data_IF_919969430520
#
_entry.id   IF_919969430520
#
_cell.length_a   1.000
_cell.length_b   1.000
_cell.length_c   1.000
_cell.angle_alpha   90.00
_cell.angle_beta   90.00
_cell.angle_gamma   90.00
#
_symmetry.space_group_name_H-M   'P 1'
#
loop_
_entity.id
_entity.type
_entity.pdbx_description
1 polymer ?
#
# COMPACT_ATOMS: atom_id res chain seq x y z
N UNK A 1 -25.00 -21.82 -36.52
CA UNK A 1 -25.19 -21.23 -35.28
C UNK A 1 -26.76 -21.26 -34.36
N UNK A 2 -26.93 -22.86 -33.70
CA UNK A 2 -28.11 -23.25 -32.72
C UNK A 2 -28.79 -21.66 -32.32
N UNK A 3 -29.79 -21.55 -31.73
CA UNK A 3 -30.45 -20.55 -31.31
C UNK A 3 -29.38 -20.59 -29.54
N UNK A 4 -29.36 -21.84 -28.91
CA UNK A 4 -29.08 -22.76 -27.78
C UNK A 4 -27.08 -21.82 -28.24
N UNK A 5 -26.24 -21.30 -28.82
CA UNK A 5 -25.21 -21.32 -29.05
C UNK A 5 -25.19 -19.51 -28.45
N UNK A 6 -26.36 -19.26 -29.35
CA UNK A 6 -26.43 -17.72 -29.16
C UNK A 6 -26.45 -17.47 -27.70
N UNK A 7 -27.36 -18.16 -27.28
CA UNK A 7 -27.69 -17.98 -26.06
C UNK A 7 -26.65 -17.59 -24.58
N UNK A 8 -25.97 -19.20 -25.21
CA UNK A 8 -24.71 -19.52 -24.25
C UNK A 8 -23.10 -18.52 -24.88
N UNK A 9 -23.14 -17.99 -25.49
CA UNK A 9 -22.26 -17.01 -25.81
C UNK A 9 -22.75 -15.34 -25.09
N UNK A 10 -23.78 -15.07 -25.45
CA UNK A 10 -24.72 -14.03 -24.60
C UNK A 10 -24.43 -14.09 -23.32
N UNK A 11 -24.26 -15.34 -22.87
CA UNK A 11 -24.20 -15.26 -21.08
C UNK A 11 -22.58 -15.02 -21.19
N UNK A 12 -22.06 -16.03 -21.73
CA UNK A 12 -20.39 -15.80 -21.88
C UNK A 12 -19.54 -13.99 -21.52
N UNK A 13 -20.16 -13.50 -22.73
CA UNK A 13 -20.49 -11.99 -22.97
C UNK A 13 -20.63 -11.23 -21.46
N UNK A 14 -21.59 -11.33 -20.79
CA UNK A 14 -22.45 -10.94 -19.64
C UNK A 14 -21.61 -11.43 -18.28
N UNK A 15 -21.10 -12.66 -18.28
CA UNK A 15 -20.13 -12.98 -17.32
C UNK A 15 -18.55 -12.59 -17.05
N UNK A 16 -18.04 -12.44 -18.62
CA UNK A 16 -16.74 -11.44 -19.29
C UNK A 16 -16.95 -10.36 -18.75
N UNK A 17 -17.84 -9.65 -18.83
CA UNK A 17 -18.28 -8.19 -18.52
C UNK A 17 -18.07 -8.02 -16.96
N UNK A 18 -18.53 -9.03 -16.11
CA UNK A 18 -18.65 -9.09 -14.45
C UNK A 18 -17.29 -9.60 -14.35
N UNK A 19 -16.55 -10.31 -14.70
CA UNK A 19 -14.86 -10.82 -14.67
C UNK A 19 -14.13 -9.63 -14.87
N UNK A 20 -14.56 -8.69 -16.44
CA UNK A 20 -13.62 -7.96 -16.57
C UNK A 20 -13.36 -6.47 -15.74
N UNK A 21 -14.77 -6.34 -14.52
CA UNK A 21 -14.80 -5.35 -13.44
C UNK A 21 -13.83 -5.80 -12.12
N UNK A 22 -13.93 -6.57 -11.89
CA UNK A 22 -13.09 -7.52 -10.70
C UNK A 22 -11.75 -7.34 -11.29
N UNK A 23 -11.42 -7.99 -11.80
CA UNK A 23 -9.63 -8.43 -12.83
C UNK A 23 -9.31 -7.19 -12.86
N UNK A 24 -9.85 -5.59 -13.50
CA UNK A 24 -9.72 -4.03 -13.20
C UNK A 24 -9.73 -3.62 -12.35
N UNK A 25 -10.58 -3.68 -10.94
CA UNK A 25 -10.91 -3.36 -9.46
C UNK A 25 -9.06 -4.02 -8.95
N UNK A 26 -8.94 -5.47 -8.70
CA UNK A 26 -8.07 -5.91 -8.11
C UNK A 26 -6.73 -5.47 -8.88
N UNK A 27 -6.34 -5.26 -9.90
CA UNK A 27 -5.00 -4.63 -10.51
C UNK A 27 -4.93 -3.58 -10.94
N UNK A 28 -5.89 -2.58 -10.33
CA UNK A 28 -5.62 -1.21 -9.91
C UNK A 28 -5.01 -0.90 -8.76
N UNK A 29 -4.22 -0.33 -8.49
CA UNK A 29 -3.71 0.27 -7.13
C UNK A 29 -4.64 1.11 -5.98
N UNK A 30 -4.62 1.22 -5.33
CA UNK A 30 -5.11 1.30 -4.31
C UNK A 30 -4.88 2.63 -3.60
N UNK A 31 -5.94 4.01 -3.44
CA UNK A 31 -5.45 5.09 -3.32
C UNK A 31 -6.06 5.06 -2.22
N UNK A 32 -5.28 5.59 -0.93
CA UNK A 32 -5.81 5.90 0.57
C UNK A 32 -5.06 7.33 1.00
N UNK A 33 -6.21 7.62 1.59
CA UNK A 33 -6.16 9.25 2.25
C UNK A 33 -4.53 9.26 3.28
N UNK A 34 -3.71 9.87 3.23
CA UNK A 34 -2.82 9.72 4.61
C UNK A 34 -3.54 10.40 5.59
N UNK A 35 -3.40 9.82 7.11
CA UNK A 35 -3.65 10.22 8.29
C UNK A 35 -3.21 12.05 8.34
N UNK A 36 -4.15 12.87 7.73
CA UNK A 36 -3.48 14.15 8.28
C UNK A 36 -4.01 14.68 9.85
N UNK A 37 -3.68 13.72 10.34
CA UNK A 37 -3.94 14.20 12.01
C UNK A 37 -2.74 13.84 12.81
N UNK A 38 -2.23 12.80 12.35
CA UNK A 38 -1.14 12.39 13.06
C UNK A 38 0.58 12.42 12.52
N UNK A 39 1.16 12.95 13.25
CA UNK A 39 2.50 12.68 12.11
C UNK A 39 3.35 11.16 12.11
N UNK A 40 4.26 10.70 11.34
CA UNK A 40 4.62 9.43 10.84
C UNK A 40 6.18 9.60 10.74
N UNK A 41 6.38 8.85 10.98
CA UNK A 41 8.29 8.59 10.52
C UNK A 41 8.24 7.16 9.58
N UNK A 42 8.71 7.84 8.81
CA UNK A 42 9.16 6.69 7.49
C UNK A 42 10.44 6.42 7.12
N UNK A 43 11.01 4.90 7.40
CA UNK A 43 12.33 4.35 7.04
C UNK A 43 12.01 3.19 6.09
N UNK A 44 12.39 3.27 4.59
CA UNK A 44 12.22 2.50 3.75
C UNK A 44 12.94 0.92 4.17
N UNK A 45 13.89 1.14 4.15
CA UNK A 45 15.33 0.34 4.57
C UNK A 45 15.12 -0.51 5.56
N UNK A 46 14.28 -0.43 6.93
CA UNK A 46 14.38 -0.78 7.68
C UNK A 46 12.66 -1.43 8.07
N UNK A 47 11.97 -0.48 7.25
CA UNK A 47 10.36 -0.77 7.28
C UNK A 47 9.70 -0.49 7.82
N UNK A 48 10.20 0.71 8.62
CA UNK A 48 9.93 1.63 9.64
C UNK A 48 8.48 2.39 9.13
N UNK A 49 7.36 2.63 9.45
CA UNK A 49 6.38 3.30 9.09
C UNK A 49 5.34 3.24 10.39
N UNK A 50 5.75 4.36 10.82
CA UNK A 50 4.94 4.42 12.55
C UNK A 50 4.59 6.04 12.98
N UNK A 51 3.48 5.97 13.11
CA UNK A 51 3.08 7.14 13.99
C UNK A 51 3.59 7.27 15.33
N UNK A 52 3.40 9.05 15.00
CA UNK A 52 4.25 9.57 16.41
C UNK A 52 3.43 10.00 17.57
N UNK A 53 2.91 10.27 18.38
CA UNK A 53 2.55 10.69 19.43
C UNK A 53 2.90 11.30 20.10
N UNK A 54 2.83 12.13 21.02
CA UNK A 54 3.33 13.13 22.67
C UNK A 54 3.33 12.26 23.89
N UNK A 55 2.32 11.34 23.90
CA UNK A 55 1.75 10.43 25.25
C UNK A 55 2.55 9.97 25.30
N UNK A 56 3.36 8.90 25.18
CA UNK A 56 3.89 7.57 25.84
C UNK A 56 4.49 6.87 24.13
N UNK A 57 5.49 6.32 24.96
CA UNK A 57 6.48 5.35 23.98
C UNK A 57 5.49 3.73 23.58
N UNK A 58 4.86 3.66 24.69
CA UNK A 58 3.92 2.45 24.52
C UNK A 58 2.75 2.74 23.58
N UNK A 59 2.43 3.67 23.18
CA UNK A 59 1.27 4.05 21.65
C UNK A 59 2.30 4.29 20.51
N UNK A 60 3.41 3.78 20.14
CA UNK A 60 4.34 3.59 18.96
C UNK A 60 5.49 4.97 19.15
N UNK A 61 5.85 5.56 18.19
CA UNK A 61 6.77 6.45 18.29
C UNK A 61 6.84 7.58 19.04
N UNK A 62 7.41 8.00 20.30
CA UNK A 62 6.82 9.45 20.92
C UNK A 62 8.01 10.33 20.31
N UNK A 63 7.19 11.64 19.85
CA UNK A 63 8.01 12.80 20.00
C UNK A 63 8.04 13.60 21.49
N UNK A 64 8.95 13.94 21.80
CA UNK A 64 9.99 14.73 23.25
C UNK A 64 9.43 15.71 23.24
N UNK A 65 8.31 16.25 23.99
CA UNK A 65 7.62 17.59 23.87
C UNK A 65 8.59 18.51 24.04
N UNK A 66 9.91 18.78 24.81
CA UNK A 66 10.58 19.72 24.72
C UNK A 66 11.51 19.83 23.38
N UNK A 67 11.29 18.72 22.72
CA UNK A 67 12.30 18.80 21.16
C UNK A 67 11.32 20.16 20.17
N UNK A 68 10.95 20.17 19.11
CA UNK A 68 10.83 21.15 17.89
C UNK A 68 10.13 20.35 17.21
N UNK A 69 9.64 20.80 16.51
CA UNK A 69 8.75 20.48 14.84
C UNK A 69 10.06 20.71 14.05
N UNK A 70 9.66 19.52 13.17
CA UNK A 70 10.30 19.62 12.22
C UNK A 70 10.65 21.33 11.37
N UNK A 71 11.95 21.31 11.19
CA UNK A 71 12.21 22.68 10.50
C UNK A 71 12.50 23.73 11.86
N UNK A 72 12.04 23.81 12.96
CA UNK A 72 11.51 24.19 13.73
C UNK A 72 12.99 24.31 14.91
N UNK A 73 13.91 22.70 14.75
CA UNK A 73 14.91 22.76 15.12
C UNK A 73 15.18 21.31 15.50
N UNK A 74 15.98 21.08 16.50
CA UNK A 74 16.01 19.56 17.27
C UNK A 74 14.75 18.58 17.11
N UNK A 75 14.76 17.58 16.47
CA UNK A 75 13.10 16.20 16.76
C UNK A 75 14.15 15.58 17.17
N UNK A 76 13.57 14.99 18.25
CA UNK A 76 13.30 13.76 19.16
C UNK A 76 12.43 13.00 19.14
N UNK A 77 12.95 11.63 18.42
CA UNK A 77 11.90 10.47 19.04
C UNK A 77 12.37 9.37 19.45
N UNK A 78 11.60 8.77 20.41
CA UNK A 78 11.92 7.55 20.70
C UNK A 78 10.96 6.43 20.67
N UNK A 79 11.52 5.08 20.99
CA UNK A 79 10.53 4.09 20.18
C UNK A 79 11.28 3.04 20.80
N UNK A 80 10.08 1.67 21.43
CA UNK A 80 10.86 0.55 21.56
C UNK A 80 11.75 -0.32 20.94
N UNK A 81 12.65 -0.73 21.22
CA UNK A 81 13.31 -1.86 20.68
C UNK A 81 13.24 -3.00 21.59
N UNK A 82 12.33 -3.72 21.47
CA UNK A 82 11.92 -4.95 22.14
C UNK A 82 11.19 -6.04 21.11
N UNK A 83 11.44 -7.26 21.32
CA UNK A 83 10.85 -8.43 20.67
C UNK A 83 9.02 -8.12 19.82
N UNK A 84 8.37 -8.61 18.98
CA UNK A 84 7.37 -8.56 18.25
C UNK A 84 7.39 -7.12 17.66
N UNK A 85 7.90 -6.82 16.84
CA UNK A 85 7.42 -5.67 16.11
C UNK A 85 7.80 -4.09 16.72
N UNK A 86 8.21 -3.84 17.19
CA UNK A 86 8.69 -2.73 18.38
C UNK A 86 9.45 -1.80 17.25
N UNK A 87 8.58 -0.39 17.11
CA UNK A 87 8.92 0.67 16.30
C UNK A 87 10.51 0.26 15.70
N UNK A 88 11.34 0.60 16.91
CA UNK A 88 12.63 1.09 16.79
C UNK A 88 13.74 -0.38 16.15
N UNK A 89 12.94 -1.71 16.30
CA UNK A 89 13.91 -3.12 16.23
C UNK A 89 14.82 -2.98 15.32
N UNK A 90 14.60 -2.29 14.73
CA UNK A 90 15.97 -2.74 13.18
C UNK A 90 16.45 -1.19 13.02
N UNK A 91 16.82 -0.17 14.26
CA UNK A 91 16.82 1.15 14.06
C UNK A 91 18.79 0.71 14.15
N UNK A 92 19.39 -0.19 14.38
CA UNK A 92 20.78 -0.91 14.53
C UNK A 92 21.53 -0.82 13.05
N UNK A 93 19.89 -1.26 12.09
CA UNK A 93 20.91 -1.34 10.93
C UNK A 93 21.15 -0.42 9.91
N UNK A 94 20.41 1.10 10.51
CA UNK A 94 20.81 2.27 9.63
C UNK A 94 22.32 1.99 9.76
N UNK A 95 22.71 3.38 8.66
CA UNK A 95 24.45 3.45 8.50
C UNK A 95 24.42 4.66 8.05
N UNK A 96 25.20 5.35 7.71
CA UNK A 96 25.57 7.01 7.67
C UNK A 96 24.78 6.89 6.05
N UNK A 97 24.54 7.75 5.15
CA UNK A 97 23.64 7.67 4.41
C UNK A 97 22.55 7.37 4.05
N UNK A 98 21.83 6.61 4.41
CA UNK A 98 20.24 6.29 5.10
C UNK A 98 19.73 7.60 5.19
N UNK A 99 18.44 7.59 4.69
CA UNK A 99 17.33 8.33 5.00
C UNK A 99 16.09 7.92 5.59
N UNK A 100 15.90 8.99 6.48
CA UNK A 100 14.85 9.02 7.24
C UNK A 100 13.70 10.19 6.47
N UNK A 101 12.28 9.94 6.92
CA UNK A 101 11.56 10.77 6.63
C UNK A 101 10.41 10.98 7.56
N UNK A 102 10.14 12.13 7.74
CA UNK A 102 8.55 12.69 8.61
C UNK A 102 7.78 13.33 7.91
N UNK A 103 6.55 12.30 7.78
CA UNK A 103 5.18 12.93 7.23
C UNK A 103 4.60 13.60 8.58
N UNK A 104 4.63 15.02 8.25
CA UNK A 104 3.85 16.04 9.33
C UNK A 104 3.32 16.76 9.09
N UNK A 105 1.66 16.49 9.40
CA UNK A 105 0.76 17.21 9.00
C UNK A 105 0.86 19.11 9.44
N UNK A 106 0.58 20.08 8.05
CA UNK A 106 0.81 21.19 8.44
C UNK A 106 2.44 21.71 7.79
N UNK A 107 3.48 20.74 8.19
CA UNK A 107 4.63 21.08 7.65
C UNK A 107 4.96 20.72 6.40
N UNK A 108 4.66 18.90 6.34
CA UNK A 108 5.10 18.30 4.66
C UNK A 108 5.95 17.15 4.37
N UNK A 109 6.16 16.59 4.17
CA UNK A 109 7.37 15.85 4.02
C UNK A 109 8.90 16.27 4.53
N UNK A 110 9.46 15.81 5.69
CA UNK A 110 10.64 16.38 5.54
C UNK A 110 11.57 14.97 5.97
N UNK A 111 12.81 15.20 4.51
CA UNK A 111 13.71 14.33 4.71
C UNK A 111 14.94 15.01 5.85
N UNK A 112 15.73 13.46 6.46
CA UNK A 112 16.69 13.65 6.90
C UNK A 112 17.81 12.11 6.20
N UNK A 113 19.26 12.64 6.59
CA UNK A 113 19.79 12.29 5.67
C UNK A 113 20.36 11.22 7.36
N UNK A 114 20.56 10.64 7.74
CA UNK A 114 21.79 9.84 8.80
C UNK A 114 23.19 9.80 8.64
N UNK A 115 23.52 10.21 9.67
CA UNK A 115 24.94 10.96 9.68
C UNK A 115 26.06 9.81 10.79
N UNK A 116 25.17 9.64 12.04
CA UNK A 116 25.79 8.79 13.17
C UNK A 116 25.14 8.42 13.27
N UNK A 117 25.85 6.86 14.26
CA UNK A 117 24.97 5.97 14.68
C UNK A 117 26.15 5.71 16.15
N UNK A 118 25.72 5.90 17.46
CA UNK A 118 26.16 5.68 18.34
C UNK A 118 25.46 5.08 19.70
N UNK A 119 26.41 4.28 20.68
CA UNK A 119 26.14 3.63 21.55
C UNK A 119 26.47 4.16 22.61
N UNK A 120 25.67 5.29 23.92
CA UNK A 120 25.69 6.04 25.28
C UNK A 120 25.11 5.04 26.49
N UNK A 121 25.49 5.50 27.36
CA UNK A 121 24.86 5.28 28.47
C UNK A 121 23.55 5.36 28.91
N UNK A 122 22.60 4.47 29.45
CA UNK A 122 21.36 5.07 29.87
C UNK A 122 20.62 6.67 30.59
N UNK A 123 22.02 7.02 31.26
CA UNK A 123 21.91 8.56 31.60
C UNK A 123 22.33 9.63 30.67
N UNK A 124 22.27 9.15 29.34
CA UNK A 124 22.59 10.22 28.36
C UNK A 124 21.69 11.27 28.00
N UNK A 125 21.59 12.61 28.34
CA UNK A 125 20.28 13.34 27.79
C UNK A 125 20.28 14.00 26.42
N UNK A 126 19.49 14.00 25.76
CA UNK A 126 19.98 14.88 24.59
C UNK A 126 20.16 15.74 24.60
N UNK A 127 20.86 16.74 23.99
CA UNK A 127 20.73 18.29 23.66
C UNK A 127 20.10 18.39 22.49
N UNK A 128 19.18 19.63 23.18
CA UNK A 128 18.32 20.13 22.13
C UNK A 128 18.65 21.42 21.62
N UNK A 129 18.57 21.54 20.24
CA UNK A 129 18.89 22.90 19.51
C UNK A 129 17.86 23.86 18.92
N UNK A 130 17.15 24.73 18.87
CA UNK A 130 16.43 25.30 17.72
C UNK A 130 17.45 25.72 16.89
N UNK A 131 19.17 25.84 16.38
CA UNK A 131 19.76 26.88 15.66
C UNK A 131 20.22 25.53 14.57
N UNK A 132 19.56 24.27 15.14
CA UNK A 132 20.03 23.43 14.35
C UNK A 132 19.09 22.65 14.17
N UNK A 133 19.02 21.91 12.59
CA UNK A 133 17.82 21.07 12.20
C UNK A 133 18.15 19.46 12.23
N UNK A 134 18.83 18.52 13.50
CA UNK A 134 18.86 17.59 13.82
C UNK A 134 17.77 16.31 14.31
N UNK A 135 17.84 15.33 13.63
CA UNK A 135 16.52 14.75 13.95
C UNK A 135 17.34 13.06 15.07
N UNK A 136 17.15 13.04 15.61
CA UNK A 136 18.23 12.04 16.67
C UNK A 136 16.77 10.61 16.80
N UNK A 137 16.72 9.49 16.46
CA UNK A 137 16.12 8.69 16.92
C UNK A 137 16.61 7.58 17.98
N UNK A 138 15.80 7.98 19.28
CA UNK A 138 16.70 7.16 20.39
C UNK A 138 16.03 5.89 20.61
N UNK A 139 17.14 4.63 21.03
CA UNK A 139 16.48 3.08 21.66
C UNK A 139 16.43 2.86 22.54
N UNK A 140 16.28 2.01 23.06
CA UNK A 140 16.94 1.18 24.38
C UNK A 140 18.12 -0.05 23.75
N UNK A 141 19.22 -0.44 24.02
CA UNK A 141 19.93 -1.08 23.84
C UNK A 141 21.08 -2.14 24.26
N UNK A 142 21.39 -3.29 24.64
CA UNK A 142 20.71 -4.45 23.71
C UNK A 142 19.59 -4.56 23.68
N UNK A 143 18.75 -5.36 22.85
CA UNK A 143 17.39 -5.82 22.51
C UNK A 143 16.73 -6.15 24.02
N UNK A 144 15.74 -5.91 23.87
CA UNK A 144 15.20 -6.32 25.97
C UNK A 144 15.82 -5.74 26.73
N UNK A 145 16.49 -5.02 26.84
CA UNK A 145 17.03 -4.28 27.69
C UNK A 145 16.88 -2.56 27.92
N UNK A 146 17.55 -1.95 29.17
CA UNK A 146 17.54 -1.06 29.21
C UNK A 146 19.13 -0.24 29.54
N UNK A 147 20.18 -0.77 29.58
CA UNK A 147 21.12 -0.60 29.82
C UNK A 147 21.89 0.30 29.41
N UNK A 148 21.63 0.62 28.03
CA UNK A 148 22.34 1.16 27.02
C UNK A 148 21.46 2.20 25.99
N UNK A 149 21.36 3.14 25.51
CA UNK A 149 21.07 4.15 24.64
C UNK A 149 21.52 3.72 22.63
N UNK A 150 20.69 3.05 22.06
CA UNK A 150 21.29 3.59 20.48
C UNK A 150 20.52 4.66 20.30
N UNK A 151 21.64 5.57 19.38
CA UNK A 151 21.00 7.32 18.87
C UNK A 151 21.73 6.71 17.38
N UNK A 152 20.81 6.99 17.16
CA UNK A 152 20.66 7.63 15.19
C UNK A 152 20.56 8.90 14.81
N UNK A 153 21.30 10.06 14.87
CA UNK A 153 21.40 11.21 14.11
C UNK A 153 21.49 11.46 12.87
N UNK A 154 20.55 12.28 12.14
CA UNK A 154 20.38 12.22 10.90
C UNK A 154 20.59 13.85 10.69
N UNK A 155 20.66 14.69 9.78
CA UNK A 155 20.39 16.20 9.02
C UNK A 155 19.81 16.75 8.17
N UNK A 156 18.80 17.29 8.55
CA UNK A 156 17.82 18.01 7.53
C UNK A 156 18.34 18.08 6.13
N UNK A 157 17.77 17.45 5.22
CA UNK A 157 18.27 17.58 4.03
C UNK A 157 17.14 18.49 2.84
N UNK A 158 15.95 17.79 3.15
CA UNK A 158 15.13 18.63 1.92
C UNK A 158 13.36 18.41 2.81
N UNK A 159 12.87 19.25 2.27
CA UNK A 159 11.47 19.74 2.39
C UNK A 159 10.43 19.12 1.17
N UNK A 160 9.09 18.92 1.00
CA UNK A 160 8.50 18.52 0.35
C UNK A 160 7.38 18.87 0.96
N UNK A 161 6.23 18.85 -0.09
CA UNK A 161 4.50 18.57 0.24
C UNK A 161 4.27 17.23 0.47
N UNK A 162 3.40 17.64 1.97
CA UNK A 162 2.49 15.96 2.22
C UNK A 162 1.76 15.52 1.17
N UNK A 163 1.97 14.76 0.82
CA UNK A 163 0.76 13.89 -0.43
C UNK A 163 -0.50 13.36 0.11
N UNK A 164 -1.87 13.91 0.20
CA UNK A 164 -3.12 13.53 0.94
C UNK A 164 -3.37 12.37 0.91
N UNK A 165 -2.52 11.84 -0.65
CA UNK A 165 -2.89 10.31 -1.23
C UNK A 165 -2.09 9.55 -1.14
N UNK A 166 -1.91 8.23 -0.99
CA UNK A 166 -0.88 7.50 -0.81
C UNK A 166 -1.36 6.46 -1.89
N UNK A 167 -0.33 6.21 -3.16
CA UNK A 167 -1.32 5.37 -4.23
C UNK A 167 -0.14 4.22 -3.50
N UNK A 168 -0.75 3.06 -2.94
CA UNK A 168 -0.20 1.78 -2.56
C UNK A 168 -0.46 0.55 -3.90
N UNK A 169 0.12 -0.25 -3.89
CA UNK A 169 -0.03 -1.59 -4.43
C UNK A 169 -1.33 -2.46 -4.13
N UNK A 170 -2.52 -2.79 -4.45
CA UNK A 170 -3.29 -3.74 -4.29
C UNK A 170 -2.79 -5.22 -3.44
N UNK A 171 -2.83 -5.11 -2.56
CA UNK A 171 -2.61 -6.55 -1.54
C UNK A 171 -3.05 -7.90 -2.15
N UNK A 172 -4.30 -7.40 -2.66
CA UNK A 172 -5.06 -8.70 -3.69
C UNK A 172 -4.93 -8.57 -4.85
N UNK A 173 -4.23 -7.87 -5.55
CA UNK A 173 -3.73 -8.07 -7.00
C UNK A 173 -3.29 -9.50 -7.46
N UNK A 174 -3.13 -10.31 -6.95
CA UNK A 174 -3.53 -11.52 -7.42
C UNK A 174 -4.82 -12.20 -7.67
N UNK A 175 -5.15 -12.14 -7.20
CA UNK A 175 -7.18 -12.11 -7.27
C UNK A 175 -7.23 -12.04 -8.98
N UNK A 176 -6.90 -10.77 -9.87
CA UNK A 176 -7.40 -10.79 -11.41
C UNK A 176 -6.67 -12.04 -11.95
N UNK A 177 -5.83 -12.46 -11.40
CA UNK A 177 -4.85 -13.93 -12.12
C UNK A 177 -5.84 -15.23 -11.65
N UNK A 178 -6.33 -15.06 -10.54
CA UNK A 178 -7.11 -16.15 -10.41
C UNK A 178 -8.59 -16.09 -11.20
N UNK A 179 -9.02 -14.88 -11.02
CA UNK A 179 -10.54 -15.02 -12.04
C UNK A 179 -10.12 -15.38 -13.47
N UNK A 180 -9.12 -14.15 -14.08
CA UNK A 180 -8.72 -15.33 -15.47
C UNK A 180 -8.19 -16.79 -15.80
N UNK A 181 -7.86 -17.12 -14.88
CA UNK A 181 -7.48 -18.72 -14.74
C UNK A 181 -9.15 -19.44 -14.70
N UNK A 182 -9.78 -19.00 -13.83
CA UNK A 182 -11.21 -19.52 -13.27
C UNK A 182 -12.06 -19.43 -14.82
N UNK A 183 -11.90 -18.36 -15.15
CA UNK A 183 -12.65 -17.99 -16.15
C UNK A 183 -12.60 -18.83 -18.09
N UNK A 184 -11.27 -18.75 -17.85
CA UNK A 184 -10.63 -20.05 -18.57
C UNK A 184 -10.91 -21.48 -18.80
N UNK A 185 -10.88 -22.13 -17.24
CA UNK A 185 -10.69 -23.30 -17.15
C UNK A 185 -12.42 -23.71 -17.44
N UNK A 186 -13.37 -22.65 -16.35
CA UNK A 186 -14.96 -23.13 -16.76
C UNK A 186 -15.11 -22.85 -17.75
N UNK A 187 -14.75 -22.29 -18.46
CA UNK A 187 -15.19 -21.39 -20.36
C UNK A 187 -14.83 -22.83 -21.11
N UNK A 188 -13.79 -23.48 -20.79
CA UNK A 188 -13.01 -24.28 -21.72
C UNK A 188 -14.01 -26.06 -20.94
N UNK A 189 -14.55 -26.09 -20.09
CA UNK A 189 -15.48 -27.02 -19.70
C UNK A 189 -16.41 -26.66 -20.31
N UNK A 190 -17.62 -25.76 -20.43
CA UNK A 190 -18.48 -25.21 -21.14
C UNK A 190 -18.60 -25.53 -22.64
N UNK A 191 -17.36 -25.11 -23.57
CA UNK A 191 -16.82 -25.68 -24.41
C UNK A 191 -16.94 -27.22 -24.66
N UNK A 192 -16.14 -27.78 -24.19
CA UNK A 192 -16.30 -29.49 -24.14
C UNK A 192 -17.48 -30.15 -24.12
N UNK A 193 -18.45 -29.05 -22.91
CA UNK A 193 -19.87 -30.14 -22.99
C UNK A 193 -20.81 -29.51 -24.05
N UNK A 194 -20.47 -28.91 -25.02
CA UNK A 194 -21.40 -28.23 -26.02
C UNK A 194 -21.04 -29.42 -27.67
N UNK A 195 -22.21 -29.10 -28.06
CA UNK A 195 -22.15 -29.60 -29.41
C UNK A 195 -20.67 -29.42 -30.25
N UNK A 196 -20.40 -31.04 -30.95
CA UNK A 196 -18.82 -30.75 -31.66
C UNK A 196 -19.15 -29.47 -32.50
N UNK A 197 -19.90 -29.49 -33.28
CA UNK A 197 -20.21 -28.78 -34.67
C UNK A 197 -20.26 -26.97 -34.07
N UNK A 198 -20.40 -27.01 -32.97
CA UNK A 198 -20.47 -25.61 -32.31
C UNK A 198 -19.51 -25.16 -31.06
N UNK A 199 -18.46 -26.32 -31.17
CA UNK A 199 -17.17 -25.88 -30.10
C UNK A 199 -16.28 -24.49 -30.29
N UNK A 200 -16.17 -24.66 -31.37
CA UNK A 200 -15.34 -23.77 -32.47
C UNK A 200 -15.28 -22.22 -31.96
N UNK A 201 -16.56 -21.96 -32.52
CA UNK A 201 -17.51 -20.83 -31.85
C UNK A 201 -17.32 -20.38 -30.61
N UNK A 202 -18.24 -21.13 -29.65
CA UNK A 202 -17.94 -21.27 -27.66
C UNK A 202 -16.24 -21.27 -27.38
N UNK A 203 -15.35 -21.42 -27.73
CA UNK A 203 -14.31 -21.33 -27.44
C UNK A 203 -13.49 -20.62 -28.29
N UNK A 204 -13.56 -20.06 -29.24
CA UNK A 204 -13.14 -19.00 -29.65
C UNK A 204 -13.78 -17.62 -28.99
N UNK A 205 -14.43 -17.56 -28.15
CA UNK A 205 -15.33 -16.22 -27.43
C UNK A 205 -14.78 -16.41 -26.11
N UNK A 206 -14.32 -17.80 -25.74
CA UNK A 206 -13.68 -18.12 -24.19
C UNK A 206 -12.33 -17.29 -24.53
N UNK A 207 -11.57 -17.20 -25.73
CA UNK A 207 -10.34 -17.55 -26.02
C UNK A 207 -10.30 -15.41 -26.14
N UNK A 208 -10.91 -15.31 -26.89
CA UNK A 208 -11.27 -13.90 -27.03
C UNK A 208 -11.23 -13.08 -25.40
N UNK A 209 -12.40 -13.16 -25.30
CA UNK A 209 -12.71 -12.49 -23.48
C UNK A 209 -11.66 -12.63 -22.56
N UNK A 210 -10.79 -13.54 -22.58
CA UNK A 210 -9.46 -13.98 -21.58
C UNK A 210 -8.84 -13.28 -22.15
N UNK A 211 -8.45 -13.44 -23.70
CA UNK A 211 -7.33 -12.30 -23.50
C UNK A 211 -7.86 -10.55 -23.72
N UNK A 212 -8.82 -10.44 -23.06
CA UNK A 212 -9.30 -8.86 -23.31
C UNK A 212 -9.14 -9.02 -21.60
N UNK A 213 -9.68 -9.93 -20.95
CA UNK A 213 -9.31 -9.99 -19.03
C UNK A 213 -7.71 -10.04 -19.14
N UNK A 214 -6.82 -10.33 -19.99
CA UNK A 214 -5.68 -10.13 -19.65
C UNK A 214 -4.94 -8.56 -20.07
N UNK A 215 -5.72 -8.26 -20.82
CA UNK A 215 -5.37 -6.77 -21.38
C UNK A 215 -5.98 -5.93 -19.93
N UNK A 216 -7.16 -5.87 -19.21
CA UNK A 216 -7.66 -5.11 -18.35
C UNK A 216 -6.61 -5.68 -16.88
N UNK A 217 -5.50 -6.70 -17.04
CA UNK A 217 -4.80 -7.16 -15.90
C UNK A 217 -4.01 -6.48 -16.12
N UNK A 218 -3.01 -6.27 -17.14
CA UNK A 218 -1.85 -5.46 -17.49
C UNK A 218 -2.10 -3.95 -17.84
N UNK A 219 -3.41 -3.14 -18.21
CA UNK A 219 -3.23 -1.84 -18.56
C UNK A 219 -4.98 -1.85 -17.75
N UNK A 220 -5.07 -2.11 -16.23
CA UNK A 220 -6.01 -1.72 -15.46
C UNK A 220 -7.12 -0.20 -16.20
N UNK A 221 -7.59 0.02 -16.78
CA UNK A 221 -8.89 1.48 -16.65
C UNK A 221 -9.48 1.85 -15.72
N UNK A 222 -10.06 3.45 -15.53
CA UNK A 222 -10.74 3.26 -14.30
C UNK A 222 -11.82 2.21 -13.86
N UNK A 223 -12.33 1.59 -12.93
CA UNK A 223 -12.81 0.85 -11.83
C UNK A 223 -14.27 0.91 -12.96
N UNK A 224 -14.99 2.48 -12.80
CA UNK A 224 -15.97 2.84 -12.96
C UNK A 224 -16.65 2.28 -14.38
N UNK A 225 -15.55 2.24 -15.38
CA UNK A 225 -16.36 2.02 -16.48
C UNK A 225 -17.08 0.64 -17.26
N UNK A 226 -16.51 -0.37 -16.25
CA UNK A 226 -17.53 -1.48 -16.53
C UNK A 226 -19.01 -1.42 -15.89
N UNK A 227 -19.04 -1.06 -14.44
CA UNK A 227 -20.18 -0.62 -13.33
C UNK A 227 -21.25 -0.34 -14.84
N UNK A 228 -20.94 0.83 -15.29
CA UNK A 228 -22.38 1.42 -16.12
C UNK A 228 -22.67 0.93 -16.69
N UNK A 229 -21.98 0.19 -17.53
CA UNK A 229 -22.41 -0.87 -18.77
C UNK A 229 -23.01 -2.24 -17.74
N UNK A 230 -22.68 -2.74 -16.72
CA UNK A 230 -23.43 -3.51 -15.75
C UNK A 230 -24.89 -3.23 -15.54
N UNK A 231 -24.76 -2.11 -14.88
CA UNK A 231 -25.88 -1.42 -14.50
C UNK A 231 -26.83 -1.72 -15.65
N UNK A 232 -26.84 -0.72 -16.57
CA UNK A 232 -27.42 -0.84 -18.20
C UNK A 232 -28.08 -2.49 -18.55
N UNK A 233 -27.16 -3.05 -18.46
CA UNK A 233 -27.48 -4.45 -18.67
C UNK A 233 -28.67 -5.01 -17.44
N UNK A 234 -28.05 -4.83 -16.39
CA UNK A 234 -29.21 -5.13 -16.08
C UNK A 234 -30.88 -4.19 -15.45
N UNK A 235 -30.70 -3.36 -15.72
CA UNK A 235 -31.59 -2.25 -16.12
C UNK A 235 -32.82 -3.09 -17.19
N UNK A 236 -32.08 -3.36 -18.15
CA UNK A 236 -32.89 -3.96 -19.33
C UNK A 236 -33.29 -5.41 -19.29
N UNK A 237 -32.74 -6.40 -18.40
CA UNK A 237 -33.22 -7.23 -17.64
C UNK A 237 -34.21 -7.49 -17.02
N UNK A 238 -34.23 -6.49 -16.00
CA UNK A 238 -35.57 -6.01 -15.24
C UNK A 238 -36.87 -5.30 -15.70
N UNK A 239 -36.57 -4.69 -16.82
CA UNK A 239 -37.27 -4.11 -17.71
C UNK A 239 -38.27 -5.22 -18.42
N UNK A 240 -37.67 -5.84 -19.20
CA UNK A 240 -38.03 -6.87 -19.87
C UNK A 240 -38.49 -8.45 -19.39
N UNK A 241 -38.88 -8.47 -17.88
CA UNK A 241 -39.54 -9.17 -17.47
C UNK A 241 -40.71 -9.05 -16.85
N UNK A 242 -41.12 -7.51 -17.45
CA UNK A 242 -42.30 -7.04 -17.29
C UNK A 242 -43.53 -7.14 -17.98
#
# INVERSE_FOLDING_TARGET
>A
MDKSTIVIIIALLIVGLYAANEVTYFSNKLITENDMNNPVVVCEKIGLHEKINNNSISEGVYHERKSYDPGEGDVILFGHRTLLGSPFLRLNELNPGDIITLQWPGIGEVNYTVYNKTVVPATYRPIISSETQTLSLITCTPIGTTEKRLIIKANYTSKGPLDKYVIQDNPQANYGIYIIIGFLILGLVVTFLSPKSERKFIGGCIILITLFLIYCHISPGPVNEFTSKIDFLNQIFTLGIG
#
